data_IF_146086566484
#
_entry.id   IF_146086566484
#
_cell.length_a   1.000
_cell.length_b   1.000
_cell.length_c   1.000
_cell.angle_alpha   90.00
_cell.angle_beta   90.00
_cell.angle_gamma   90.00
#
_symmetry.space_group_name_H-M   'P 1'
#
loop_
_entity.id
_entity.type
_entity.pdbx_description
1 polymer ?
#
# COMPACT_ATOMS: atom_id res chain seq x y z
N UNK A 1 34.64 -53.23 -28.92
CA UNK A 1 34.94 -51.48 -28.88
C UNK A 1 34.15 -50.68 -28.49
N UNK A 2 33.13 -50.94 -27.75
CA UNK A 2 31.98 -50.21 -27.67
C UNK A 2 32.32 -49.49 -25.58
N UNK A 3 32.65 -50.43 -24.69
CA UNK A 3 32.92 -50.64 -23.19
C UNK A 3 34.23 -49.16 -23.43
N UNK A 4 35.17 -48.89 -24.13
CA UNK A 4 35.90 -48.00 -23.99
C UNK A 4 35.66 -46.52 -24.14
N UNK A 5 34.77 -46.51 -25.32
CA UNK A 5 33.93 -44.88 -25.59
C UNK A 5 33.42 -44.87 -24.70
N UNK A 6 32.67 -45.66 -23.96
CA UNK A 6 31.37 -45.12 -23.13
C UNK A 6 31.79 -44.79 -21.92
N UNK A 7 33.52 -45.27 -21.17
CA UNK A 7 34.09 -44.68 -20.13
C UNK A 7 34.91 -43.70 -20.28
N UNK A 8 35.01 -43.00 -21.61
CA UNK A 8 35.37 -42.04 -22.08
C UNK A 8 34.63 -40.91 -21.69
N UNK A 9 33.34 -41.06 -22.72
CA UNK A 9 32.22 -39.85 -22.06
C UNK A 9 32.20 -39.90 -21.05
N UNK A 10 31.82 -40.64 -19.99
CA UNK A 10 31.53 -40.68 -18.50
C UNK A 10 32.40 -39.71 -17.85
N UNK A 11 33.82 -40.05 -18.04
CA UNK A 11 35.02 -39.28 -17.42
C UNK A 11 34.94 -38.26 -17.91
N UNK A 12 34.27 -37.43 -19.65
CA UNK A 12 34.51 -36.00 -19.98
C UNK A 12 33.16 -35.54 -19.33
N UNK A 13 32.03 -36.09 -19.19
CA UNK A 13 31.33 -35.12 -18.09
C UNK A 13 31.12 -34.95 -16.68
N UNK A 14 31.71 -35.84 -16.38
CA UNK A 14 32.24 -35.44 -14.68
C UNK A 14 33.16 -34.48 -14.39
N UNK A 15 34.40 -34.43 -15.55
CA UNK A 15 35.30 -33.16 -15.66
C UNK A 15 34.73 -32.13 -15.96
N UNK A 16 33.58 -31.67 -16.88
CA UNK A 16 33.04 -30.68 -16.98
C UNK A 16 32.07 -30.56 -16.41
N UNK A 17 31.39 -31.52 -15.33
CA UNK A 17 30.40 -30.84 -14.41
C UNK A 17 31.40 -30.43 -12.85
N UNK A 18 32.46 -30.97 -12.75
CA UNK A 18 33.46 -30.77 -11.36
C UNK A 18 34.06 -29.33 -11.52
N UNK A 19 34.43 -29.35 -12.95
CA UNK A 19 34.61 -27.05 -14.07
C UNK A 19 34.14 -26.56 -13.52
N UNK A 20 32.93 -26.68 -14.19
CA UNK A 20 31.69 -25.46 -13.74
C UNK A 20 31.30 -25.35 -12.17
N UNK A 21 31.19 -25.99 -11.12
CA UNK A 21 31.17 -25.99 -9.90
C UNK A 21 32.36 -25.84 -9.37
N UNK A 22 33.45 -26.04 -9.98
CA UNK A 22 34.28 -25.21 -8.91
C UNK A 22 35.00 -23.64 -9.62
N UNK A 23 34.52 -23.48 -10.61
CA UNK A 23 34.65 -21.78 -11.34
C UNK A 23 33.50 -21.21 -10.58
N UNK A 24 32.08 -21.62 -10.51
CA UNK A 24 31.01 -20.94 -9.44
C UNK A 24 31.33 -20.53 -8.22
N UNK A 25 32.08 -21.26 -7.50
CA UNK A 25 33.04 -21.13 -5.96
C UNK A 25 34.05 -20.22 -5.65
N UNK A 26 34.56 -20.25 -7.05
CA UNK A 26 35.52 -19.40 -7.27
C UNK A 26 34.96 -17.72 -7.77
N UNK A 27 34.09 -18.31 -7.84
CA UNK A 27 33.24 -16.50 -8.31
C UNK A 27 32.88 -15.83 -7.45
N UNK A 28 32.13 -17.13 -6.49
CA UNK A 28 31.15 -16.83 -4.98
C UNK A 28 32.07 -16.05 -4.04
N UNK A 29 33.49 -16.74 -4.08
CA UNK A 29 34.65 -16.41 -2.74
C UNK A 29 35.11 -15.08 -3.46
N UNK A 30 35.11 -14.35 -4.90
CA UNK A 30 35.27 -13.14 -4.95
C UNK A 30 34.68 -11.91 -5.06
N UNK A 31 33.26 -12.51 -4.91
CA UNK A 31 32.52 -11.72 -4.81
C UNK A 31 32.15 -11.43 -3.23
N UNK A 32 32.29 -12.57 -2.53
CA UNK A 32 32.34 -11.94 -1.41
C UNK A 32 33.65 -11.00 -0.25
N UNK A 33 34.94 -11.60 -0.59
CA UNK A 33 35.63 -10.67 -0.59
C UNK A 33 35.90 -9.36 -1.11
N UNK A 34 34.87 -8.60 -2.56
CA UNK A 34 35.03 -8.02 -2.43
C UNK A 34 33.42 -6.97 -1.67
N UNK A 35 32.54 -8.08 -1.38
CA UNK A 35 31.62 -7.52 -0.27
C UNK A 35 32.39 -6.67 1.07
N UNK A 36 33.34 -7.59 1.73
CA UNK A 36 34.32 -7.33 2.77
C UNK A 36 35.33 -6.17 2.94
N UNK A 37 35.57 -6.08 1.45
CA UNK A 37 36.49 -4.80 0.99
C UNK A 37 35.22 -3.31 1.33
N UNK A 38 33.83 -3.32 1.06
CA UNK A 38 33.74 -2.69 0.93
C UNK A 38 32.56 -2.29 2.16
N UNK A 39 32.94 -3.20 3.16
CA UNK A 39 32.42 -2.00 4.55
C UNK A 39 33.72 -1.67 5.46
N UNK A 40 33.72 -0.71 5.00
CA UNK A 40 34.52 0.62 5.08
C UNK A 40 33.31 0.78 6.44
N UNK A 41 34.44 0.68 7.60
CA UNK A 41 34.11 0.83 9.47
C UNK A 41 33.23 1.82 9.81
N UNK A 42 32.07 2.32 10.62
CA UNK A 42 31.20 3.66 10.80
C UNK A 42 32.25 4.68 10.48
N UNK A 43 31.30 5.51 10.21
CA UNK A 43 31.97 6.68 9.86
C UNK A 43 32.00 7.82 11.06
N UNK A 44 32.84 7.86 11.39
CA UNK A 44 33.67 8.90 12.69
C UNK A 44 32.29 9.57 12.52
N UNK A 45 31.46 10.14 13.43
CA UNK A 45 30.42 10.59 14.18
C UNK A 45 31.05 12.35 13.98
N UNK A 46 30.32 13.72 13.27
CA UNK A 46 30.96 14.84 13.83
C UNK A 46 30.92 15.41 15.02
N UNK A 47 31.85 15.14 16.07
CA UNK A 47 32.26 16.07 16.82
C UNK A 47 31.13 17.28 17.54
N UNK A 48 29.88 17.08 18.30
CA UNK A 48 29.18 18.20 18.50
C UNK A 48 29.62 19.32 19.06
N UNK A 49 29.54 20.68 18.43
CA UNK A 49 30.14 21.79 18.74
C UNK A 49 30.16 22.14 19.96
N UNK A 50 31.28 22.22 21.14
CA UNK A 50 31.29 23.01 22.20
C UNK A 50 30.34 23.92 22.84
N UNK A 51 29.19 23.32 23.46
CA UNK A 51 27.76 25.05 23.66
C UNK A 51 28.46 25.84 24.42
N UNK A 52 29.32 27.06 24.18
CA UNK A 52 29.72 27.66 24.90
C UNK A 52 28.96 27.53 26.79
N UNK A 53 29.16 27.51 27.73
CA UNK A 53 28.48 27.66 28.81
C UNK A 53 28.12 29.45 28.84
N UNK A 54 26.89 29.45 28.48
CA UNK A 54 25.80 31.18 28.26
C UNK A 54 25.76 30.95 30.30
N UNK A 55 26.66 31.95 30.74
CA UNK A 55 26.88 32.58 31.77
C UNK A 55 25.87 33.87 32.01
N UNK A 56 24.49 33.61 32.22
CA UNK A 56 23.48 34.72 32.67
C UNK A 56 24.44 35.50 33.57
N UNK A 57 24.98 36.69 33.12
CA UNK A 57 25.12 38.14 34.23
C UNK A 57 24.24 39.12 34.03
N UNK A 58 23.71 39.32 34.96
CA UNK A 58 22.41 40.67 34.79
C UNK A 58 21.18 40.05 34.18
N UNK A 59 20.26 39.60 34.58
CA UNK A 59 19.06 39.57 34.55
C UNK A 59 18.42 40.71 35.71
N UNK A 60 17.76 41.31 35.01
CA UNK A 60 16.45 42.69 36.25
C UNK A 60 15.18 41.87 35.38
N UNK A 61 14.62 41.60 36.93
CA UNK A 61 12.99 42.00 36.59
C UNK A 61 12.44 43.44 36.02
N UNK A 62 11.98 43.45 34.85
CA UNK A 62 11.13 44.49 34.38
C UNK A 62 9.48 43.86 34.70
N UNK A 63 9.37 44.18 36.42
CA UNK A 63 7.66 43.47 36.58
C UNK A 63 7.13 44.98 35.73
N UNK A 64 6.12 44.40 34.59
CA UNK A 64 5.05 45.09 34.20
C UNK A 64 4.25 45.43 35.24
N UNK A 65 4.12 46.44 35.34
CA UNK A 65 2.57 47.27 36.28
C UNK A 65 1.18 46.10 36.15
N UNK A 66 0.66 45.42 36.99
CA UNK A 66 -0.28 45.14 36.86
C UNK A 66 -1.34 46.15 36.17
N UNK A 67 -1.84 45.22 34.61
CA UNK A 67 -2.85 45.92 34.03
C UNK A 67 -4.72 45.58 34.50
N UNK A 68 -4.75 46.42 34.60
CA UNK A 68 -6.46 45.87 35.32
C UNK A 68 -6.97 45.64 34.25
N UNK A 69 -7.42 44.08 35.57
CA UNK A 69 -8.17 42.73 35.18
C UNK A 69 -9.58 42.79 33.70
N UNK A 70 -9.56 43.33 33.11
CA UNK A 70 -10.15 42.56 32.07
C UNK A 70 -11.12 41.51 32.49
N UNK A 71 -12.62 41.36 32.34
CA UNK A 71 -13.42 40.02 32.83
C UNK A 71 -12.50 38.87 32.20
N UNK A 72 -12.23 38.06 33.41
CA UNK A 72 -11.53 36.80 32.71
C UNK A 72 -12.55 35.97 32.42
N UNK A 73 -11.92 35.69 30.99
CA UNK A 73 -12.71 34.54 30.32
C UNK A 73 -12.86 33.28 31.26
N UNK A 74 -13.59 32.66 31.46
CA UNK A 74 -13.43 31.18 32.73
C UNK A 74 -12.85 30.49 32.22
N UNK A 75 -11.81 29.68 32.80
CA UNK A 75 -11.10 28.05 32.13
C UNK A 75 -11.93 27.96 31.63
N UNK A 76 -12.98 27.75 31.93
CA UNK A 76 -14.13 26.43 31.15
C UNK A 76 -14.55 27.09 30.01
N UNK A 77 -14.39 28.23 29.56
CA UNK A 77 -14.53 28.53 28.09
C UNK A 77 -13.51 28.13 27.11
N UNK A 78 -12.66 28.31 27.84
CA UNK A 78 -10.95 27.65 26.82
C UNK A 78 -11.23 26.39 27.14
N UNK A 79 -11.74 25.70 27.81
CA UNK A 79 -11.90 24.24 28.10
C UNK A 79 -12.62 23.68 27.25
N UNK A 80 -14.00 24.30 27.34
CA UNK A 80 -15.25 23.68 26.12
C UNK A 80 -14.38 23.82 24.70
N UNK A 81 -13.84 25.32 24.08
CA UNK A 81 -13.18 25.60 23.41
C UNK A 81 -12.21 24.49 22.68
N UNK A 82 -11.52 24.11 23.55
CA UNK A 82 -10.20 22.66 23.36
C UNK A 82 -10.48 21.47 22.93
N UNK A 83 -11.59 21.02 24.02
CA UNK A 83 -12.56 19.98 23.69
C UNK A 83 -13.73 20.17 22.47
N UNK A 84 -13.62 21.17 21.74
CA UNK A 84 -14.25 20.96 20.22
C UNK A 84 -13.23 20.42 19.08
N UNK A 85 -12.44 20.48 19.11
CA UNK A 85 -10.90 20.02 18.38
C UNK A 85 -10.58 18.50 18.53
N UNK A 86 -11.06 17.75 19.65
CA UNK A 86 -10.95 16.44 19.92
C UNK A 86 -11.55 15.62 18.43
N UNK A 87 -10.79 14.97 18.49
CA UNK A 87 -10.84 14.52 16.69
C UNK A 87 -11.66 12.94 17.28
N UNK A 88 -12.86 12.44 16.51
CA UNK A 88 -12.74 10.92 16.60
C UNK A 88 -13.05 10.66 15.15
N UNK A 89 -13.37 8.90 15.57
CA UNK A 89 -12.91 7.91 14.03
C UNK A 89 -14.33 7.10 14.39
N UNK A 90 -15.31 6.89 14.09
CA UNK A 90 -16.38 5.74 13.94
C UNK A 90 -15.90 4.91 12.67
N UNK A 91 -15.81 3.55 13.33
CA UNK A 91 -15.95 2.16 12.27
C UNK A 91 -16.87 1.49 12.44
N UNK A 92 -17.95 1.27 11.24
CA UNK A 92 -18.69 0.08 11.48
C UNK A 92 -18.91 -0.75 9.95
N UNK A 93 -19.15 -2.69 10.33
CA UNK A 93 -18.89 -3.68 8.96
C UNK A 93 -20.41 -3.23 8.42
N UNK A 94 -20.46 -3.52 7.05
CA UNK A 94 -20.95 -3.28 6.07
C UNK A 94 -21.35 -4.97 5.58
N UNK A 95 -22.43 -5.35 4.78
CA UNK A 95 -22.54 -6.24 4.22
C UNK A 95 -21.51 -6.24 3.15
N UNK A 96 -20.82 -7.54 2.57
CA UNK A 96 -19.80 -7.53 1.57
C UNK A 96 -18.64 -7.43 1.92
N UNK A 97 -18.17 -7.58 3.23
CA UNK A 97 -17.22 -7.70 4.00
C UNK A 97 -16.33 -5.98 4.15
N UNK A 98 -17.26 -5.31 3.92
CA UNK A 98 -17.39 -3.53 3.62
C UNK A 98 -16.65 -2.76 4.89
N UNK A 99 -15.96 -1.81 5.06
CA UNK A 99 -16.00 -1.16 6.24
C UNK A 99 -16.59 0.68 6.34
N UNK A 100 -17.85 0.98 6.60
CA UNK A 100 -17.90 2.69 6.94
C UNK A 100 -16.78 3.11 8.07
N UNK A 101 -15.61 4.27 7.30
CA UNK A 101 -15.17 4.92 8.32
C UNK A 101 -16.24 6.14 8.21
N UNK A 102 -16.44 6.71 9.22
CA UNK A 102 -16.78 8.30 9.54
C UNK A 102 -15.31 8.99 10.46
N UNK A 103 -15.18 10.17 10.40
CA UNK A 103 -13.72 10.78 11.21
C UNK A 103 -14.36 11.95 10.75
N UNK A 104 -14.50 12.97 11.94
CA UNK A 104 -15.33 14.06 12.70
C UNK A 104 -13.67 14.67 12.97
N UNK A 105 -12.85 15.85 12.86
CA UNK A 105 -11.54 16.84 13.48
C UNK A 105 -11.94 18.09 13.03
N UNK A 106 -12.74 18.95 13.44
CA UNK A 106 -13.37 19.77 12.94
C UNK A 106 -12.19 21.09 13.15
N UNK A 107 -10.96 21.14 13.69
CA UNK A 107 -9.59 21.80 13.83
C UNK A 107 -8.63 21.26 12.70
N UNK A 108 -8.81 20.50 12.07
CA UNK A 108 -8.27 19.50 10.58
C UNK A 108 -8.74 19.83 8.84
N UNK A 109 -9.66 20.64 9.02
CA UNK A 109 -9.99 20.99 7.81
C UNK A 109 -8.86 21.16 6.99
N UNK A 110 -8.95 20.36 5.80
CA UNK A 110 -8.53 20.13 4.78
C UNK A 110 -6.93 19.55 4.95
N UNK A 111 -6.81 18.57 6.17
CA UNK A 111 -5.71 18.02 6.84
C UNK A 111 -5.63 16.49 5.73
N UNK A 112 -4.80 16.30 5.28
CA UNK A 112 -4.12 15.18 4.69
C UNK A 112 -3.53 14.08 5.78
N UNK A 113 -4.40 12.85 5.83
CA UNK A 113 -4.03 11.67 6.52
C UNK A 113 -3.87 10.43 5.86
N UNK A 114 -3.17 9.57 6.32
CA UNK A 114 -2.93 8.34 5.82
C UNK A 114 -3.71 7.33 6.52
N UNK A 115 -4.93 6.88 6.22
CA UNK A 115 -5.91 5.31 6.60
C UNK A 115 -4.77 4.37 6.71
N UNK A 116 -4.52 3.83 7.17
CA UNK A 116 -3.90 2.31 7.40
C UNK A 116 -5.01 1.03 7.58
N UNK A 117 -5.14 0.11 7.36
CA UNK A 117 -5.67 -1.16 7.16
C UNK A 117 -5.44 -2.43 6.44
N UNK A 118 -5.29 -3.48 7.37
CA UNK A 118 -5.28 -4.98 6.82
C UNK A 118 -3.63 -4.90 5.63
N UNK A 119 -2.45 -3.75 6.37
CA UNK A 119 -1.38 -3.66 5.44
C UNK A 119 -1.24 -2.66 3.99
N UNK A 120 -2.82 -1.99 3.98
CA UNK A 120 -2.96 -0.85 2.93
C UNK A 120 -2.84 0.15 3.79
N UNK A 121 -2.47 1.21 2.65
CA UNK A 121 -2.24 2.72 3.24
C UNK A 121 -3.06 3.48 2.23
N UNK A 122 -3.99 4.41 2.75
CA UNK A 122 -5.12 4.90 1.34
C UNK A 122 -4.72 6.44 2.16
N UNK A 123 -4.36 7.22 0.90
CA UNK A 123 -4.50 8.60 1.09
C UNK A 123 -5.28 9.30 1.30
N UNK A 124 -5.96 10.37 2.49
CA UNK A 124 -6.91 11.02 1.75
C UNK A 124 -6.47 12.54 2.61
N UNK A 125 -7.84 13.17 2.14
CA UNK A 125 -7.72 14.33 3.15
C UNK A 125 -9.45 14.35 3.61
N UNK A 126 -9.41 15.87 4.73
CA UNK A 126 -10.33 16.15 5.47
C UNK A 126 -10.80 16.82 5.04
N UNK A 127 -12.12 17.52 4.44
CA UNK A 127 -12.97 18.36 4.10
C UNK A 127 -12.99 19.71 4.77
N UNK A 128 -13.44 20.81 4.29
CA UNK A 128 -13.43 22.03 4.84
C UNK A 128 -14.41 22.55 6.43
N UNK A 129 -14.96 21.32 6.54
CA UNK A 129 -15.31 20.92 8.24
C UNK A 129 -14.65 20.02 8.91
N UNK A 130 -13.58 19.42 8.54
CA UNK A 130 -12.49 18.65 8.73
C UNK A 130 -13.22 16.89 9.34
N UNK A 131 -13.76 16.95 8.32
CA UNK A 131 -14.97 15.44 8.21
C UNK A 131 -14.06 14.47 6.83
N UNK A 132 -14.41 13.11 7.16
CA UNK A 132 -14.35 12.51 6.04
C UNK A 132 -15.37 11.23 6.38
N UNK A 133 -15.86 10.71 5.49
CA UNK A 133 -16.70 9.62 5.24
C UNK A 133 -16.49 8.34 4.02
N UNK A 134 -16.12 7.61 4.34
CA UNK A 134 -15.32 6.85 2.83
C UNK A 134 -15.95 5.05 3.82
N UNK A 135 -15.83 4.37 2.61
CA UNK A 135 -15.65 2.41 2.57
C UNK A 135 -14.44 2.08 2.57
N UNK A 136 -13.91 1.19 2.85
CA UNK A 136 -12.85 0.54 2.74
C UNK A 136 -13.03 -1.09 2.95
N UNK A 137 -12.49 -1.91 1.69
CA UNK A 137 -12.88 -3.01 1.81
C UNK A 137 -12.03 -3.33 3.21
N UNK A 138 -12.54 -4.75 4.14
CA UNK A 138 -12.03 -5.53 4.97
C UNK A 138 -10.92 -6.18 4.63
N UNK A 139 -9.52 -5.98 5.19
CA UNK A 139 -8.67 -7.39 4.92
C UNK A 139 -8.46 -8.21 5.88
N UNK A 140 -9.23 -8.03 7.38
CA UNK A 140 -8.99 -8.76 8.13
C UNK A 140 -10.20 -8.86 9.37
N UNK A 141 -10.94 -9.98 9.69
CA UNK A 141 -12.11 -9.95 10.24
C UNK A 141 -11.81 -9.06 11.86
N UNK A 142 -10.66 -8.85 12.86
CA UNK A 142 -10.63 -7.86 13.50
C UNK A 142 -9.82 -6.50 12.80
N UNK A 143 -10.92 -5.67 12.50
CA UNK A 143 -9.92 -4.54 11.76
C UNK A 143 -9.77 -3.97 12.48
N UNK A 144 -9.09 -3.13 12.88
CA UNK A 144 -8.22 -2.22 13.34
C UNK A 144 -8.10 -1.12 12.01
N UNK A 145 -8.78 0.22 12.14
CA UNK A 145 -8.06 0.85 11.11
C UNK A 145 -7.64 2.11 11.53
N UNK A 146 -6.77 2.94 11.05
CA UNK A 146 -6.06 4.22 12.17
C UNK A 146 -5.87 5.51 10.35
N UNK A 147 -5.87 6.45 11.10
CA UNK A 147 -5.90 7.24 10.70
C UNK A 147 -4.56 8.49 10.82
N UNK A 148 -3.78 8.48 10.45
CA UNK A 148 -2.27 8.83 10.58
C UNK A 148 -2.45 10.27 9.86
N UNK A 149 -1.88 11.37 10.93
CA UNK A 149 -2.19 12.68 10.39
C UNK A 149 -0.81 13.04 10.43
N UNK A 150 0.26 13.93 9.57
CA UNK A 150 1.30 14.54 9.57
C UNK A 150 1.48 15.53 11.13
N UNK A 151 0.50 15.98 11.73
CA UNK A 151 0.71 16.60 13.00
C UNK A 151 -0.38 16.00 14.38
N UNK A 152 -0.31 16.53 14.85
CA UNK A 152 -1.30 15.98 16.79
C UNK A 152 -1.12 14.74 16.63
N UNK A 153 -2.35 14.25 17.17
CA UNK A 153 -2.42 12.70 17.37
C UNK A 153 -3.67 11.89 16.39
N UNK A 154 -3.17 10.85 16.05
CA UNK A 154 -3.79 9.47 15.21
C UNK A 154 -5.18 9.07 16.11
N UNK A 155 -6.21 9.08 15.07
CA UNK A 155 -7.30 8.53 15.45
C UNK A 155 -7.68 6.77 14.99
N UNK A 156 -8.00 5.69 15.94
CA UNK A 156 -8.03 4.88 15.26
C UNK A 156 -9.86 4.30 15.75
N UNK A 157 -10.10 3.22 15.51
CA UNK A 157 -11.07 2.46 15.31
C UNK A 157 -11.12 1.18 15.41
N UNK A 158 -11.77 0.36 15.96
CA UNK A 158 -12.13 -1.28 15.88
C UNK A 158 -13.45 -1.83 15.74
N UNK A 159 -13.23 -2.64 15.16
CA UNK A 159 -14.58 -3.33 14.50
C UNK A 159 -14.39 -5.36 14.06
N UNK A 160 -15.39 -5.29 14.08
CA UNK A 160 -15.43 -7.30 13.62
C UNK A 160 -16.01 -7.61 12.60
N UNK A 161 -15.55 -7.72 11.36
CA UNK A 161 -16.34 -8.45 10.35
C UNK A 161 -16.39 -9.69 10.40
N UNK A 162 -18.18 -10.06 10.08
CA UNK A 162 -17.78 -11.48 10.57
C UNK A 162 -17.88 -12.04 9.02
N UNK A 163 -18.35 -11.46 7.93
CA UNK A 163 -18.42 -11.94 6.69
C UNK A 163 -17.38 -11.97 5.57
N UNK A 164 -15.97 -11.83 6.17
CA UNK A 164 -14.62 -11.71 5.50
C UNK A 164 -14.62 -12.86 4.45
N UNK A 165 -14.96 -13.87 5.66
CA UNK A 165 -14.54 -15.62 4.63
C UNK A 165 -15.51 -15.51 3.30
N UNK A 166 -16.79 -15.18 3.60
CA UNK A 166 -18.08 -15.24 2.26
C UNK A 166 -17.06 -14.41 1.08
N UNK A 167 -15.82 -13.56 0.85
CA UNK A 167 -15.55 -13.24 -0.16
C UNK A 167 -14.12 -13.94 -0.83
N UNK A 168 -13.43 -13.28 -1.84
CA UNK A 168 -12.36 -13.91 -2.38
C UNK A 168 -12.05 -12.29 -2.60
N UNK A 169 -10.76 -11.79 -2.35
CA UNK A 169 -10.13 -10.30 -2.91
C UNK A 169 -8.88 -10.19 -3.53
N UNK A 170 -8.72 -9.31 -4.82
CA UNK A 170 -7.20 -9.03 -5.23
C UNK A 170 -7.03 -7.40 -4.97
N UNK A 171 -6.62 -7.35 -4.15
CA UNK A 171 -5.58 -5.97 -3.50
C UNK A 171 -4.52 -5.65 -4.28
N UNK A 172 -4.35 -4.20 -5.25
CA UNK A 172 -3.54 -4.07 -5.79
C UNK A 172 -3.03 -2.70 -4.82
N UNK A 173 -2.11 -2.35 -4.61
CA UNK A 173 -1.36 -0.99 -4.15
C UNK A 173 0.03 -0.10 -4.69
N UNK A 174 -0.26 0.91 -5.28
CA UNK A 174 0.69 2.04 -5.40
C UNK A 174 0.57 3.44 -5.15
N UNK A 175 1.84 3.93 -5.38
CA UNK A 175 1.78 5.35 -5.18
C UNK A 175 1.72 6.37 -6.34
N UNK A 176 1.02 7.40 -5.80
CA UNK A 176 0.78 8.39 -7.48
C UNK A 176 0.27 7.56 -8.62
N UNK A 177 0.53 8.52 -9.80
CA UNK A 177 0.23 8.53 -10.71
C UNK A 177 0.50 7.20 -12.04
N UNK A 178 0.14 6.10 -11.51
CA UNK A 178 1.23 4.53 -11.81
C UNK A 178 0.55 3.72 -13.36
N UNK A 179 -0.70 4.52 -13.56
CA UNK A 179 -1.46 3.92 -14.83
C UNK A 179 -1.84 2.51 -14.77
N UNK A 180 -1.84 2.18 -13.35
CA UNK A 180 -1.99 0.25 -12.80
C UNK A 180 -3.55 0.10 -12.65
N UNK A 181 -4.32 -0.92 -13.07
CA UNK A 181 -5.50 -0.97 -12.82
C UNK A 181 -5.37 -2.74 -12.55
N UNK A 182 -6.42 -3.11 -12.17
CA UNK A 182 -7.18 -4.68 -11.88
C UNK A 182 -7.80 -4.54 -12.71
N UNK A 183 -7.63 -5.80 -13.13
CA UNK A 183 -9.07 -6.28 -14.49
C UNK A 183 -9.17 -7.82 -14.56
N UNK A 184 -10.43 -8.15 -13.79
CA UNK A 184 -11.05 -9.05 -13.62
C UNK A 184 -12.08 -10.03 -14.77
N UNK A 185 -11.24 -11.35 -15.51
CA UNK A 185 -12.24 -11.74 -16.35
C UNK A 185 -13.03 -12.93 -15.91
N UNK A 186 -14.23 -12.36 -15.87
CA UNK A 186 -14.92 -13.63 -15.14
C UNK A 186 -16.27 -14.62 -15.78
N UNK A 187 -15.88 -16.08 -15.03
CA UNK A 187 -16.38 -16.65 -15.87
C UNK A 187 -16.42 -17.43 -17.63
N UNK A 188 -15.12 -16.96 -17.84
CA UNK A 188 -14.52 -16.57 -19.23
C UNK A 188 -14.95 -15.94 -19.99
N UNK A 189 -15.34 -15.04 -19.42
CA UNK A 189 -15.42 -13.41 -20.57
C UNK A 189 -13.78 -13.24 -20.99
N UNK A 190 -14.59 -12.06 -22.17
CA UNK A 190 -13.35 -11.67 -22.63
C UNK A 190 -13.29 -9.86 -23.17
N UNK A 191 -12.07 -9.03 -23.01
CA UNK A 191 -12.27 -7.54 -22.88
C UNK A 191 -13.41 -7.19 -23.58
N UNK A 192 -14.02 -6.16 -22.91
CA UNK A 192 -15.30 -5.18 -23.13
C UNK A 192 -16.31 -6.31 -23.16
N UNK A 193 -16.47 -7.55 -22.42
CA UNK A 193 -17.45 -8.22 -22.61
C UNK A 193 -18.14 -8.09 -21.06
N UNK A 194 -19.68 -8.09 -20.75
CA UNK A 194 -20.33 -8.01 -19.49
C UNK A 194 -19.47 -8.39 -18.36
N UNK A 195 -19.12 -9.47 -18.22
CA UNK A 195 -17.88 -10.21 -17.13
C UNK A 195 -16.31 -9.55 -16.91
N UNK A 196 -15.64 -8.46 -18.22
CA UNK A 196 -14.93 -7.73 -17.59
C UNK A 196 -15.05 -6.80 -16.60
N UNK A 197 -14.83 -6.80 -15.43
CA UNK A 197 -14.91 -5.70 -14.17
C UNK A 197 -13.41 -5.10 -14.00
N UNK A 198 -13.51 -4.12 -14.02
CA UNK A 198 -12.43 -3.21 -13.75
C UNK A 198 -13.27 -1.97 -13.79
N UNK A 199 -12.50 -0.74 -13.07
CA UNK A 199 -12.66 0.40 -13.03
C UNK A 199 -13.58 1.19 -13.50
N UNK A 200 -13.59 1.04 -14.99
CA UNK A 200 -14.55 1.55 -16.01
C UNK A 200 -15.89 0.68 -16.63
N UNK A 201 -16.28 -0.47 -15.64
CA UNK A 201 -16.87 -1.67 -16.18
C UNK A 201 -18.31 -0.50 -15.47
N UNK A 202 -19.12 -1.57 -15.93
CA UNK A 202 -20.65 -1.24 -15.47
C UNK A 202 -20.62 -2.24 -14.67
N UNK A 203 -21.12 -2.15 -13.33
CA UNK A 203 -21.34 -3.00 -11.78
C UNK A 203 -23.00 -3.99 -12.85
N UNK A 204 -23.60 -3.54 -13.63
CA UNK A 204 -24.88 -4.31 -13.83
C UNK A 204 -24.96 -6.00 -14.11
N UNK A 205 -23.95 -6.45 -14.71
CA UNK A 205 -23.56 -7.69 -15.53
C UNK A 205 -22.37 -7.98 -14.01
N UNK A 206 -21.68 -7.80 -13.61
CA UNK A 206 -20.56 -8.19 -13.05
C UNK A 206 -21.27 -8.79 -11.76
N UNK A 207 -20.23 -9.91 -11.26
CA UNK A 207 -20.55 -10.49 -9.71
C UNK A 207 -19.81 -10.40 -8.84
N UNK A 208 -18.38 -9.60 -9.52
CA UNK A 208 -17.42 -9.18 -8.38
C UNK A 208 -17.71 -7.61 -8.89
N UNK A 209 -16.64 -6.84 -8.03
CA UNK A 209 -16.80 -5.26 -8.29
C UNK A 209 -15.21 -4.51 -8.26
N UNK A 210 -14.85 -3.68 -8.72
CA UNK A 210 -13.58 -3.02 -8.13
C UNK A 210 -14.14 -1.88 -7.46
N UNK A 211 -13.35 -1.97 -6.28
CA UNK A 211 -12.87 -0.35 -5.76
C UNK A 211 -11.99 0.35 -5.92
N UNK A 212 -11.84 1.70 -6.58
CA UNK A 212 -10.62 2.63 -6.43
C UNK A 212 -10.88 3.05 -5.53
N UNK A 213 -9.74 3.65 -4.80
CA UNK A 213 -9.22 3.97 -3.60
C UNK A 213 -7.86 5.28 -3.27
N UNK A 214 -8.19 5.88 -2.50
CA UNK A 214 -7.14 7.41 -2.47
C UNK A 214 -8.13 8.26 -3.15
N UNK A 215 -7.35 9.34 -2.84
CA UNK A 215 -7.46 10.75 -3.38
C UNK A 215 -6.22 10.96 -4.30
N UNK A 216 -6.69 11.27 -5.51
CA UNK A 216 -6.27 11.27 -6.62
C UNK A 216 -5.31 12.86 -6.90
N UNK A 217 -6.46 13.91 -6.35
CA UNK A 217 -5.00 15.17 -6.13
C UNK A 217 -4.50 15.56 -5.33
N UNK A 218 -4.23 14.40 -4.26
CA UNK A 218 -2.88 14.52 -3.51
C UNK A 218 -1.79 14.11 -4.18
N UNK A 219 -0.71 14.94 -3.82
CA UNK A 219 0.90 14.66 -4.25
C UNK A 219 1.43 13.18 -3.93
N UNK A 220 1.78 12.50 -4.53
CA UNK A 220 2.05 10.87 -4.44
C UNK A 220 1.24 10.17 -3.46
N UNK A 221 -0.23 10.10 -3.71
CA UNK A 221 -1.25 9.29 -2.68
C UNK A 221 -0.73 8.09 -3.06
N UNK A 222 -0.83 7.22 -1.81
CA UNK A 222 -1.15 5.70 -1.69
C UNK A 222 -2.47 5.84 -2.26
N UNK A 223 -2.52 4.79 -3.26
CA UNK A 223 -3.85 4.67 -4.42
C UNK A 223 -4.25 2.98 -4.10
N UNK A 224 -5.36 2.32 -4.27
CA UNK A 224 -5.50 0.85 -3.64
C UNK A 224 -6.68 0.54 -5.16
N UNK A 225 -6.12 -0.20 -5.61
CA UNK A 225 -7.68 -1.09 -6.16
C UNK A 225 -7.80 -2.50 -5.54
N UNK A 226 -9.38 -2.82 -5.48
CA UNK A 226 -9.29 -3.68 -4.53
C UNK A 226 -10.47 -4.18 -5.57
N UNK A 227 -10.07 -5.68 -5.90
CA UNK A 227 -11.34 -6.33 -6.77
C UNK A 227 -12.01 -7.65 -5.68
N UNK A 228 -13.42 -7.40 -5.36
CA UNK A 228 -13.85 -8.56 -4.34
C UNK A 228 -14.76 -9.09 -5.10
N UNK A 229 -14.62 -10.46 -4.91
CA UNK A 229 -15.98 -11.72 -5.41
C UNK A 229 -16.34 -12.33 -4.58
N UNK A 230 -17.78 -12.64 -4.50
CA UNK A 230 -18.14 -13.16 -3.04
C UNK A 230 -18.42 -14.66 -3.75
N UNK A 231 -18.48 -15.66 -3.10
CA UNK A 231 -18.14 -16.97 -3.02
C UNK A 231 -19.00 -17.52 -3.76
N UNK A 232 -20.22 -16.67 -3.39
CA UNK A 232 -21.42 -17.55 -4.11
C UNK A 232 -22.16 -17.04 -5.64
N UNK A 233 -21.26 -16.21 -5.62
CA UNK A 233 -21.65 -15.65 -7.33
C UNK A 233 -21.67 -15.96 -8.72
N UNK A 234 -21.12 -17.44 -8.64
CA UNK A 234 -21.29 -18.63 -9.55
C UNK A 234 -20.05 -19.88 -9.85
N UNK A 235 -20.66 -20.44 -10.79
CA UNK A 235 -19.26 -21.38 -11.24
C UNK A 235 -18.56 -20.86 -12.52
N UNK A 236 -17.54 -21.24 -12.94
CA UNK A 236 -16.34 -21.14 -13.38
C UNK A 236 -14.93 -20.28 -12.93
N UNK A 237 -14.11 -20.20 -13.40
CA UNK A 237 -12.55 -19.70 -13.51
C UNK A 237 -12.82 -17.73 -13.87
N UNK A 238 -12.33 -17.15 -12.90
CA UNK A 238 -11.86 -15.56 -12.84
C UNK A 238 -10.30 -15.58 -12.91
N UNK A 239 -10.25 -14.88 -14.07
CA UNK A 239 -8.93 -14.53 -15.08
C UNK A 239 -8.64 -13.16 -14.45
N UNK A 240 -8.04 -12.91 -13.40
CA UNK A 240 -7.30 -11.07 -12.56
C UNK A 240 -6.22 -10.90 -13.55
N UNK A 241 -6.01 -9.90 -14.17
CA UNK A 241 -4.81 -9.30 -14.63
C UNK A 241 -4.38 -7.81 -13.98
N UNK A 242 -3.11 -7.79 -13.82
CA UNK A 242 -3.04 -6.21 -13.15
C UNK A 242 -2.19 -5.52 -14.75
N UNK A 243 -2.64 -4.26 -15.16
CA UNK A 243 -2.14 -3.88 -16.00
C UNK A 243 -1.97 -2.26 -15.74
N UNK A 244 -1.31 -1.66 -16.67
CA UNK A 244 -0.39 -0.64 -16.75
C UNK A 244 -0.89 0.59 -18.11
N UNK A 245 -1.78 1.27 -18.10
CA UNK A 245 -1.50 2.17 -19.17
C UNK A 245 -0.37 3.20 -19.28
N UNK A 246 0.04 3.29 -20.40
CA UNK A 246 1.64 4.16 -20.55
C UNK A 246 0.65 5.18 -20.51
N UNK A 247 1.45 6.71 -19.83
CA UNK A 247 1.14 7.78 -19.99
C UNK A 247 1.99 8.77 -19.49
N UNK A 248 1.99 10.16 -19.94
CA UNK A 248 2.95 11.29 -20.36
C UNK A 248 3.50 11.45 -18.23
N UNK A 249 2.87 11.12 -17.87
CA UNK A 249 3.06 11.12 -16.35
C UNK A 249 3.76 9.80 -15.60
N UNK A 250 4.00 8.47 -16.45
CA UNK A 250 4.36 7.57 -15.65
C UNK A 250 5.40 6.69 -16.95
N UNK A 251 5.70 6.74 -18.20
CA UNK A 251 6.75 6.80 -19.08
C UNK A 251 8.12 6.71 -18.72
N UNK A 252 9.16 5.98 -18.88
CA UNK A 252 10.15 5.87 -18.77
C UNK A 252 10.75 6.48 -17.23
N UNK A 253 9.86 5.41 -16.21
CA UNK A 253 9.89 5.27 -14.75
C UNK A 253 9.96 3.62 -14.43
N UNK A 254 10.50 3.58 -13.10
CA UNK A 254 10.04 2.48 -12.21
C UNK A 254 9.05 2.69 -11.46
N UNK A 255 7.98 1.66 -11.48
CA UNK A 255 6.48 1.76 -10.28
C UNK A 255 6.82 0.33 -9.46
N UNK A 256 7.21 1.48 -8.13
CA UNK A 256 6.46 -0.13 -7.71
C UNK A 256 5.66 0.02 -7.00
N UNK A 257 4.84 -1.09 -7.03
CA UNK A 257 3.55 -1.47 -5.92
C UNK A 257 3.39 -3.25 -5.45
N UNK A 258 2.40 -3.08 -4.25
CA UNK A 258 1.99 -4.27 -4.00
C UNK A 258 0.70 -4.98 -4.20
N UNK A 259 1.24 -6.49 -4.57
CA UNK A 259 -0.11 -7.06 -4.45
C UNK A 259 -0.52 -8.00 -3.93
N UNK A 260 -1.87 -8.18 -2.84
CA UNK A 260 -2.56 -8.47 -2.20
C UNK A 260 -3.45 -9.82 -2.37
N UNK A 261 -3.97 -11.38 -2.01
CA UNK A 261 -4.89 -11.71 -2.32
C UNK A 261 -5.39 -12.16 -1.00
N UNK A 262 -6.53 -12.03 -0.40
CA UNK A 262 -6.99 -12.27 0.27
C UNK A 262 -8.14 -13.66 0.20
N UNK A 263 -7.95 -14.70 0.29
CA UNK A 263 -8.16 -16.11 0.30
C UNK A 263 -8.37 -17.20 1.29
N UNK A 264 -9.10 -17.65 1.76
CA UNK A 264 -9.21 -19.17 2.37
C UNK A 264 -8.53 -18.55 3.96
N UNK A 265 -8.98 -17.16 4.28
CA UNK A 265 -9.11 -16.38 5.55
C UNK A 265 -7.08 -16.69 5.58
N UNK A 266 -6.56 -16.26 4.63
CA UNK A 266 -5.44 -15.86 4.48
C UNK A 266 -5.16 -14.50 4.02
N UNK A 267 -4.42 -13.78 3.76
CA UNK A 267 -3.74 -12.90 2.99
C UNK A 267 -2.49 -12.84 2.37
N UNK A 268 -1.91 -13.11 1.47
CA UNK A 268 -0.83 -13.29 1.04
C UNK A 268 0.10 -11.84 0.35
N UNK A 269 0.87 -11.13 0.40
CA UNK A 269 1.40 -10.13 0.06
C UNK A 269 2.54 -10.33 -1.09
N UNK A 270 3.11 -9.71 -1.77
CA UNK A 270 4.02 -9.58 -2.83
C UNK A 270 4.51 -8.34 -3.43
N UNK A 271 5.60 -8.18 -3.12
CA UNK A 271 6.20 -6.61 -3.87
C UNK A 271 6.04 -6.82 -5.53
N UNK A 272 6.08 -5.73 -6.03
CA UNK A 272 6.09 -5.88 -7.83
C UNK A 272 6.63 -4.68 -7.81
N UNK A 273 7.69 -4.46 -8.85
CA UNK A 273 8.13 -3.88 -9.52
C UNK A 273 8.31 -3.34 -11.15
N UNK A 274 7.47 -2.60 -11.68
CA UNK A 274 7.50 -2.66 -13.20
C UNK A 274 8.12 -1.32 -13.63
N UNK A 275 8.64 -1.81 -15.08
CA UNK A 275 9.72 -0.97 -16.00
C UNK A 275 8.63 -0.64 -16.63
N UNK A 276 8.22 1.28 -17.07
CA UNK A 276 7.28 1.49 -17.81
C UNK A 276 8.07 1.66 -18.64
N UNK A 277 7.76 1.55 -19.82
CA UNK A 277 8.43 1.92 -21.40
C UNK A 277 8.75 3.09 -22.00
N UNK A 278 9.35 3.53 -22.84
CA UNK A 278 9.11 5.15 -23.27
C UNK A 278 8.09 5.66 -23.63
N UNK A 279 8.05 6.94 -23.35
CA UNK A 279 7.30 7.65 -24.17
C UNK A 279 6.97 7.93 -25.10
N UNK A 280 7.29 7.20 -26.09
CA UNK A 280 6.75 7.32 -27.23
C UNK A 280 5.68 6.00 -27.82
N UNK A 281 5.49 5.19 -26.37
CA UNK A 281 4.18 4.12 -26.21
C UNK A 281 3.13 4.65 -25.77
N UNK A 282 3.25 5.99 -25.52
CA UNK A 282 1.64 6.12 -24.65
C UNK A 282 0.52 6.19 -25.58
N UNK A 283 -0.57 5.27 -24.27
CA UNK A 283 -1.53 5.21 -24.78
C UNK A 283 -1.68 3.43 -24.69
N UNK A 284 -0.50 2.69 -25.39
CA UNK A 284 -0.12 1.10 -24.71
C UNK A 284 -0.43 0.84 -23.46
N UNK A 285 -0.75 -0.48 -23.26
CA UNK A 285 -0.66 -1.29 -22.38
C UNK A 285 0.19 -2.19 -21.68
N UNK A 286 0.66 -2.19 -20.56
CA UNK A 286 1.44 -3.56 -20.15
C UNK A 286 0.71 -4.43 -19.67
N UNK A 287 0.58 -5.47 -19.64
CA UNK A 287 -0.35 -6.66 -19.44
C UNK A 287 0.46 -7.41 -18.43
N UNK A 288 0.45 -7.25 -17.39
CA UNK A 288 0.83 -8.61 -16.40
C UNK A 288 0.70 -9.98 -16.06
N UNK A 289 0.12 -10.83 -16.35
CA UNK A 289 -0.14 -12.07 -16.57
C UNK A 289 0.75 -13.26 -15.90
N UNK A 290 -0.40 -13.73 -14.99
CA UNK A 290 -0.14 -14.96 -14.23
C UNK A 290 0.43 -14.35 -12.85
N UNK A 291 0.21 -13.02 -12.54
CA UNK A 291 0.44 -12.54 -11.29
C UNK A 291 0.02 -13.06 -10.03
N UNK A 292 -1.84 -13.43 -10.35
CA UNK A 292 -2.46 -13.49 -9.19
C UNK A 292 -2.97 -14.86 -9.50
N UNK A 293 -3.19 -15.97 -9.20
CA UNK A 293 -3.39 -17.13 -9.17
C UNK A 293 -5.40 -17.00 -9.51
N UNK A 294 -5.79 -18.05 -10.64
CA UNK A 294 -6.78 -17.74 -11.12
C UNK A 294 -7.81 -18.62 -10.05
N UNK A 295 -8.62 -17.25 -9.63
CA UNK A 295 -9.62 -17.28 -8.18
C UNK A 295 -11.02 -18.15 -9.14
N UNK A 296 -10.86 -19.91 -8.65
CA UNK A 296 -11.90 -20.48 -8.80
C UNK A 296 -12.43 -20.52 -8.15
N UNK A 297 -14.31 -20.63 -8.70
CA UNK A 297 -15.45 -21.15 -7.93
C UNK A 297 -15.76 -22.41 -8.37
N UNK A 298 -15.32 -23.24 -6.97
CA UNK A 298 -15.78 -25.09 -7.27
C UNK A 298 -17.09 -25.12 -6.72
N UNK A 299 -17.90 -25.64 -7.96
CA UNK A 299 -18.97 -26.00 -7.30
C UNK A 299 -19.30 -26.59 -6.22
N UNK A 300 -20.38 -26.97 -5.13
CA UNK A 300 -19.99 -27.90 -4.48
C UNK A 300 -20.92 -28.86 -4.55
#
# INVERSE_FOLDING_TARGET
>A
MGTRVTVLIVAATAVCALGTGLYMQQTADLQRATAEAQSSGPAALPAEPETGKLVFQDVAFTSARPLERSPQSSADDVRAEMSSCDGVMLLSARPDALLQVDLSAPCRAGERFTLHHGGVMITHALDAEGKFSGVVPALVSRAVVIADFASGRDLDAVVTVDDLDTVERVVLQWQGESGLEVHALEFGATYGEPGHVWKGSEASFAAGQVLSLGDSDQIAAQRVEVYTLPKDAGTGAVSVSIEAEITALNCDRLIDAQLMEYRGDRLQTRDLTLNIPECSAVGDFLVLNNLVESLKIAAN
#
